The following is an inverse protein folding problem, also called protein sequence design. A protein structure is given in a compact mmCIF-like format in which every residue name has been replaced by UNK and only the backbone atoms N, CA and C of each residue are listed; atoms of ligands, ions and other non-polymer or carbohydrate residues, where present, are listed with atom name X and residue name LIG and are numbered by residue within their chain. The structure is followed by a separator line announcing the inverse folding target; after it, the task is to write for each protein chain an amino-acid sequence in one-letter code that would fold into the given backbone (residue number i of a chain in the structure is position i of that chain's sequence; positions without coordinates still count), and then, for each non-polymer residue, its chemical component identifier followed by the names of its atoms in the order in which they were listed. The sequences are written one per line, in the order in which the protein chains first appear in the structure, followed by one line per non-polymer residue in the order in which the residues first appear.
data_IF_508267846294
#
_entry.id   IF_508267846294
#
_cell.length_a   1.000
_cell.length_b   1.000
_cell.length_c   1.000
_cell.angle_alpha   90.00
_cell.angle_beta   90.00
_cell.angle_gamma   90.00
#
_symmetry.space_group_name_H-M   'P 1'
#
loop_
_entity.id
_entity.type
_entity.pdbx_description
1 polymer ?
#
# COMPACT_ATOMS: atom_id res chain seq x y z
N UNK A 1 -24.44 2.39 -23.08
CA UNK A 1 -23.05 1.74 -22.97
C UNK A 1 -22.07 1.55 -23.84
N UNK A 2 -20.78 1.77 -23.97
CA UNK A 2 -19.88 1.96 -25.08
C UNK A 2 -19.63 0.83 -25.33
N UNK A 3 -19.54 0.57 -26.25
CA UNK A 3 -19.25 -0.61 -27.34
C UNK A 3 -17.99 -0.55 -27.34
N UNK A 4 -17.29 -1.27 -26.24
CA UNK A 4 -15.56 -1.09 -26.23
C UNK A 4 -15.65 -2.40 -26.47
N UNK A 5 -14.35 -2.24 -27.57
CA UNK A 5 -13.97 -3.40 -28.24
C UNK A 5 -12.88 -4.07 -27.43
N UNK A 6 -12.92 -5.21 -26.85
CA UNK A 6 -12.17 -5.86 -26.48
C UNK A 6 -11.22 -7.06 -26.88
N UNK A 7 -11.07 -6.63 -28.36
CA UNK A 7 -10.32 -7.80 -29.22
C UNK A 7 -8.71 -7.65 -28.69
N UNK A 8 -8.32 -6.41 -28.71
CA UNK A 8 -6.61 -6.38 -28.26
C UNK A 8 -6.34 -6.64 -26.76
N UNK A 9 -7.44 -6.61 -26.33
CA UNK A 9 -7.62 -7.28 -24.66
C UNK A 9 -7.51 -9.09 -25.10
N UNK A 10 -8.27 -9.44 -25.77
CA UNK A 10 -7.96 -10.83 -25.80
C UNK A 10 -6.59 -11.11 -26.37
N UNK A 11 -6.11 -10.61 -27.60
CA UNK A 11 -4.89 -11.00 -28.33
C UNK A 11 -4.15 -10.43 -27.67
N UNK A 12 -3.77 -9.61 -26.35
CA UNK A 12 -3.03 -9.51 -25.61
C UNK A 12 -2.85 -11.04 -24.63
N UNK A 13 -3.92 -11.21 -24.07
CA UNK A 13 -3.82 -12.25 -23.05
C UNK A 13 -3.29 -13.37 -23.64
N UNK A 14 -3.77 -13.70 -24.92
CA UNK A 14 -3.50 -14.75 -25.57
C UNK A 14 -1.99 -15.32 -26.00
N UNK A 15 -1.36 -13.69 -26.16
CA UNK A 15 0.03 -13.63 -26.47
C UNK A 15 0.70 -14.10 -24.90
N UNK A 16 0.23 -13.60 -24.08
CA UNK A 16 0.65 -13.74 -22.63
C UNK A 16 1.32 -15.65 -22.14
N UNK A 17 -0.23 -16.24 -22.75
CA UNK A 17 0.71 -17.41 -22.66
C UNK A 17 1.69 -18.27 -23.32
N UNK A 18 2.72 -17.06 -23.90
CA UNK A 18 3.97 -17.65 -24.71
C UNK A 18 4.65 -17.28 -24.47
N UNK A 19 4.38 -15.24 -24.45
CA UNK A 19 5.35 -14.44 -24.56
C UNK A 19 5.23 -13.53 -23.12
N UNK A 20 6.42 -13.59 -22.37
CA UNK A 20 5.97 -12.62 -21.11
C UNK A 20 6.61 -11.39 -21.12
N UNK A 21 6.63 -11.11 -22.22
CA UNK A 21 7.49 -9.48 -22.63
C UNK A 21 6.51 -8.24 -22.05
N UNK A 22 7.60 -7.80 -21.30
CA UNK A 22 6.96 -5.97 -20.48
C UNK A 22 6.30 -5.07 -21.77
N UNK A 23 6.40 -5.23 -22.69
CA UNK A 23 5.60 -4.37 -23.39
C UNK A 23 4.14 -5.09 -23.96
N UNK A 24 4.04 -6.22 -23.72
CA UNK A 24 2.89 -6.98 -23.48
C UNK A 24 1.78 -6.35 -22.72
N UNK A 25 2.64 -6.21 -21.17
CA UNK A 25 1.75 -5.78 -20.28
C UNK A 25 1.85 -4.29 -19.97
N UNK A 26 2.28 -3.42 -20.95
CA UNK A 26 2.02 -2.17 -21.10
C UNK A 26 1.02 -2.36 -21.90
N UNK A 27 0.76 -2.28 -22.67
CA UNK A 27 -0.53 -2.56 -24.05
C UNK A 27 -1.36 -3.16 -22.98
N UNK A 28 -1.60 -3.88 -22.13
CA UNK A 28 -2.44 -4.63 -21.62
C UNK A 28 -3.20 -3.15 -20.34
N UNK A 29 -2.36 -2.60 -19.89
CA UNK A 29 -2.19 -1.13 -18.62
C UNK A 29 -2.86 -0.35 -19.75
N UNK A 30 -2.45 -0.27 -20.75
CA UNK A 30 -3.16 0.97 -21.41
C UNK A 30 -4.39 0.87 -22.17
N UNK A 31 -4.40 -0.38 -22.85
CA UNK A 31 -6.54 -0.57 -22.84
C UNK A 31 -6.87 -0.67 -21.68
N UNK A 32 -6.61 -1.29 -20.19
CA UNK A 32 -7.46 -0.85 -19.31
C UNK A 32 -7.55 0.22 -18.58
N UNK A 33 -6.88 1.25 -18.96
CA UNK A 33 -7.11 2.58 -18.52
C UNK A 33 -7.91 3.29 -19.97
N UNK A 34 -7.78 2.65 -20.45
CA UNK A 34 -8.82 3.14 -22.27
C UNK A 34 -10.57 2.64 -21.73
N UNK A 35 -10.48 1.77 -21.03
CA UNK A 35 -11.61 1.24 -20.85
C UNK A 35 -12.10 1.96 -19.50
N UNK A 36 -11.73 2.13 -18.29
CA UNK A 36 -11.71 1.72 -16.81
C UNK A 36 -11.08 3.69 -16.75
N UNK A 37 -12.02 4.86 -17.48
CA UNK A 37 -12.06 6.20 -17.94
C UNK A 37 -11.80 6.71 -15.98
N UNK A 38 -12.84 6.08 -15.01
CA UNK A 38 -12.45 6.80 -13.56
C UNK A 38 -11.48 6.76 -12.81
N UNK A 39 -10.67 5.95 -13.36
CA UNK A 39 -9.90 5.21 -12.56
C UNK A 39 -8.18 5.35 -13.55
N UNK A 40 -7.15 5.00 -12.17
CA UNK A 40 -5.97 4.62 -13.18
C UNK A 40 -5.49 3.21 -13.22
N UNK A 41 -4.87 2.85 -13.72
CA UNK A 41 -4.24 1.45 -13.72
C UNK A 41 -3.06 2.20 -13.56
N UNK A 42 -2.23 2.21 -12.43
CA UNK A 42 -0.72 2.45 -12.82
C UNK A 42 0.07 1.50 -13.14
N UNK A 43 -0.02 0.18 -13.41
CA UNK A 43 0.85 -0.91 -14.06
C UNK A 43 -0.10 -1.86 -14.05
N UNK A 44 0.40 -3.16 -14.82
CA UNK A 44 0.21 -4.38 -14.57
C UNK A 44 1.30 -5.17 -14.76
N UNK A 45 0.96 -6.41 -13.32
CA UNK A 45 2.52 -7.21 -13.66
C UNK A 45 1.76 -8.88 -13.72
N UNK A 46 2.88 -9.61 -13.93
CA UNK A 46 2.74 -10.89 -14.21
C UNK A 46 3.57 -11.89 -13.29
N UNK A 47 3.15 -12.58 -12.80
CA UNK A 47 3.93 -13.00 -11.64
C UNK A 47 4.23 -14.47 -11.93
N UNK A 48 5.83 -15.11 -12.06
CA UNK A 48 5.74 -16.31 -12.70
C UNK A 48 5.43 -17.13 -11.02
N UNK A 49 4.44 -17.54 -10.48
CA UNK A 49 4.18 -18.31 -9.28
C UNK A 49 4.65 -19.73 -9.80
N UNK A 50 5.57 -20.30 -9.27
CA UNK A 50 5.45 -21.82 -9.49
C UNK A 50 4.79 -22.30 -8.13
N UNK A 51 5.76 -22.44 -7.18
CA UNK A 51 6.13 -23.26 -5.69
C UNK A 51 4.84 -22.28 -4.71
N UNK A 52 4.30 -21.20 -4.81
CA UNK A 52 3.77 -20.26 -3.84
C UNK A 52 2.57 -21.07 -4.41
N UNK A 53 1.06 -20.65 -2.83
CA UNK A 53 -0.09 -21.18 -2.84
C UNK A 53 -0.84 -20.06 -4.15
N UNK A 54 -1.60 -20.34 -5.00
CA UNK A 54 -2.48 -19.81 -6.14
C UNK A 54 -3.29 -18.27 -5.65
N UNK A 55 -2.87 -17.49 -6.42
CA UNK A 55 -4.14 -15.95 -6.23
C UNK A 55 -4.54 -15.53 -6.98
N UNK A 56 -4.99 -16.00 -7.99
CA UNK A 56 -5.72 -15.52 -9.41
C UNK A 56 -4.99 -13.77 -9.36
N UNK A 57 -5.84 -12.84 -8.95
CA UNK A 57 -5.40 -11.75 -9.27
C UNK A 57 -5.28 -11.27 -8.20
N UNK A 58 -4.52 -9.93 -8.02
CA UNK A 58 -4.40 -8.93 -7.33
C UNK A 58 -5.02 -7.79 -7.84
N UNK A 59 -5.54 -6.99 -7.56
CA UNK A 59 -5.98 -5.49 -7.74
C UNK A 59 -5.65 -4.56 -6.22
N UNK A 60 -4.60 -4.11 -6.27
CA UNK A 60 -3.60 -3.41 -4.48
C UNK A 60 -4.05 -1.82 -5.24
N UNK A 61 -5.43 -1.49 -4.57
CA UNK A 61 -5.73 0.27 -4.56
C UNK A 61 -3.98 1.04 -4.33
N UNK A 62 -4.20 1.98 -4.95
CA UNK A 62 -3.15 2.76 -4.32
C UNK A 62 -3.29 3.84 -3.38
N UNK A 63 -3.18 3.53 -1.90
CA UNK A 63 -3.58 4.45 -0.59
C UNK A 63 -2.27 4.86 -0.09
N UNK A 64 -2.24 6.18 0.29
CA UNK A 64 -1.01 6.85 0.92
C UNK A 64 -1.02 6.83 2.37
N UNK A 65 -0.41 6.69 2.69
CA UNK A 65 -0.54 6.08 4.39
C UNK A 65 -0.90 7.29 5.58
N UNK A 66 -0.76 8.30 5.03
CA UNK A 66 -1.58 9.80 5.55
C UNK A 66 -3.18 9.85 5.70
N UNK A 67 -3.27 9.42 3.96
CA UNK A 67 -4.79 9.21 4.10
C UNK A 67 -5.82 8.53 4.52
N UNK A 68 -4.65 7.19 5.00
CA UNK A 68 -5.62 6.31 5.58
C UNK A 68 -6.94 6.27 7.06
N UNK A 69 -6.06 7.35 7.83
CA UNK A 69 -7.24 7.98 9.01
C UNK A 69 -8.02 8.86 8.57
N UNK A 70 -8.11 9.86 7.12
CA UNK A 70 -9.31 10.23 6.99
C UNK A 70 -10.36 9.52 5.89
N UNK A 71 -9.79 7.96 5.68
CA UNK A 71 -10.74 7.06 5.06
C UNK A 71 -11.31 6.27 6.02
N UNK A 72 -10.57 6.38 7.10
CA UNK A 72 -11.38 5.55 8.03
C UNK A 72 -12.04 6.39 9.35
N UNK A 73 -11.82 7.43 9.41
CA UNK A 73 -12.03 8.27 10.70
C UNK A 73 -13.33 9.23 10.38
N UNK A 74 -13.29 9.18 8.91
CA UNK A 74 -14.26 10.33 8.22
C UNK A 74 -15.27 9.90 8.19
N UNK A 75 -16.42 10.69 8.65
CA UNK A 75 -17.91 10.10 8.86
C UNK A 75 -18.52 9.36 7.33
N UNK A 76 -18.85 8.58 7.11
CA UNK A 76 -19.46 8.15 5.93
C UNK A 76 -21.10 8.40 5.56
N UNK A 77 -21.19 10.21 6.67
CA UNK A 77 -22.49 10.82 6.32
C UNK A 77 -22.20 12.05 6.27
N UNK A 78 -21.04 12.35 6.25
CA UNK A 78 -20.27 13.87 6.38
C UNK A 78 -19.69 14.46 4.87
N UNK A 79 -21.02 14.34 4.09
CA UNK A 79 -21.25 14.69 2.81
C UNK A 79 -21.53 16.27 2.33
N UNK A 80 -20.65 16.92 1.88
CA UNK A 80 -20.85 17.96 1.36
C UNK A 80 -20.77 17.41 -0.24
N UNK A 81 -22.50 17.86 -0.90
CA UNK A 81 -22.88 17.97 -2.39
C UNK A 81 -21.67 17.03 -3.41
N UNK A 82 -22.81 16.17 -3.84
CA UNK A 82 -22.05 15.76 -5.32
C UNK A 82 -20.41 14.92 -5.30
N UNK A 83 -20.45 14.07 -5.35
CA UNK A 83 -19.08 13.11 -6.01
C UNK A 83 -18.17 12.60 -5.06
N UNK A 84 -18.16 13.04 -3.96
CA UNK A 84 -17.23 12.98 -2.80
C UNK A 84 -17.17 11.78 -2.27
N UNK A 85 -17.82 10.85 -3.08
CA UNK A 85 -17.70 8.82 -2.25
C UNK A 85 -16.30 8.71 -2.85
N UNK A 86 -15.41 8.14 -1.70
CA UNK A 86 -14.16 7.78 -1.30
C UNK A 86 -13.90 6.72 -2.72
N UNK A 87 -13.53 6.84 -3.46
CA UNK A 87 -13.52 5.51 -4.88
C UNK A 87 -12.30 5.52 -4.95
N UNK A 88 -11.63 4.17 -5.68
CA UNK A 88 -10.69 4.05 -5.63
C UNK A 88 -9.58 4.52 -7.06
N UNK A 89 -9.32 5.22 -7.31
CA UNK A 89 -9.24 6.32 -8.53
C UNK A 89 -7.76 5.69 -8.84
N UNK A 90 -6.62 5.18 -7.93
CA UNK A 90 -5.66 4.31 -8.48
C UNK A 90 -5.53 3.02 -8.32
N UNK A 91 -4.94 2.01 -8.90
CA UNK A 91 -4.45 0.92 -8.51
C UNK A 91 -3.36 0.32 -9.60
N UNK A 92 -2.69 -0.92 -9.06
CA UNK A 92 -2.14 -1.84 -9.83
C UNK A 92 -2.61 -3.20 -9.42
N UNK A 93 -2.33 -3.63 -10.75
CA UNK A 93 -3.06 -4.97 -11.11
C UNK A 93 -1.67 -6.34 -11.44
N UNK A 94 -1.71 -7.29 -10.49
CA UNK A 94 -0.78 -8.26 -10.41
C UNK A 94 -1.33 -9.93 -10.97
N UNK A 95 -1.37 -10.28 -12.48
CA UNK A 95 -1.58 -11.40 -12.42
C UNK A 95 -1.02 -13.10 -12.38
N UNK A 96 -1.45 -13.84 -11.53
CA UNK A 96 -0.52 -15.15 -11.04
C UNK A 96 -0.84 -16.04 -12.62
N UNK A 97 0.60 -16.32 -13.20
CA UNK A 97 0.52 -17.21 -14.06
C UNK A 97 0.06 -18.70 -14.32
N UNK A 98 -0.25 -19.05 -12.85
CA UNK A 98 -1.24 -20.14 -12.92
C UNK A 98 -2.49 -19.89 -13.51
N UNK A 99 -2.99 -18.93 -14.03
CA UNK A 99 -4.20 -18.93 -14.54
C UNK A 99 -4.02 -19.14 -15.93
N UNK A 100 -2.71 -19.48 -16.67
CA UNK A 100 -2.49 -19.74 -17.50
C UNK A 100 -2.49 -21.46 -17.85
N UNK A 101 -2.55 -22.06 -16.70
CA UNK A 101 -2.31 -23.73 -16.65
C UNK A 101 -2.89 -23.97 -17.30
N UNK A 102 -2.72 -25.42 -18.71
CA UNK A 102 -3.50 -26.58 -19.12
C UNK A 102 -4.27 -26.83 -17.98
N UNK A 103 -4.32 -27.19 -17.01
CA UNK A 103 -5.14 -27.93 -15.85
C UNK A 103 -6.52 -27.11 -15.70
N UNK A 104 -6.40 -25.91 -15.80
CA UNK A 104 -6.85 -25.25 -15.18
C UNK A 104 -8.29 -25.08 -16.51
N UNK A 105 -7.69 -24.90 -17.81
CA UNK A 105 -8.74 -25.37 -19.06
C UNK A 105 -9.20 -23.32 -18.81
N UNK A 106 -8.66 -22.09 -18.85
CA UNK A 106 -9.05 -21.18 -18.86
C UNK A 106 -8.91 -20.60 -20.08
N UNK A 107 -10.15 -20.41 -20.72
CA UNK A 107 -9.87 -19.60 -22.41
C UNK A 107 -9.30 -18.45 -22.01
N UNK A 108 -9.12 -17.31 -23.30
CA UNK A 108 -8.68 -15.92 -23.22
C UNK A 108 -9.57 -15.11 -22.63
N UNK A 109 -11.33 -15.79 -23.04
CA UNK A 109 -12.27 -15.10 -22.47
C UNK A 109 -12.96 -14.64 -20.84
N UNK A 110 -12.24 -16.35 -20.39
CA UNK A 110 -12.79 -16.51 -19.19
C UNK A 110 -11.71 -15.89 -18.03
N UNK A 111 -10.01 -15.85 -18.69
CA UNK A 111 -9.19 -14.91 -17.81
C UNK A 111 -9.77 -13.45 -17.75
N UNK A 112 -9.80 -13.04 -19.17
CA UNK A 112 -10.53 -11.46 -19.49
C UNK A 112 -11.64 -10.82 -18.31
N UNK A 113 -12.56 -12.23 -18.11
CA UNK A 113 -13.66 -11.60 -17.15
C UNK A 113 -13.08 -11.65 -15.87
N UNK A 114 -12.19 -12.34 -15.67
CA UNK A 114 -11.81 -12.47 -13.72
C UNK A 114 -11.29 -11.04 -13.78
N UNK A 115 -9.65 -10.80 -14.63
CA UNK A 115 -9.84 -9.55 -14.68
C UNK A 115 -10.49 -8.07 -14.35
N UNK A 116 -11.54 -8.41 -15.71
CA UNK A 116 -12.66 -7.05 -15.50
C UNK A 116 -13.39 -7.02 -14.44
N UNK A 117 -13.75 -8.31 -13.15
CA UNK A 117 -14.45 -8.39 -12.50
C UNK A 117 -13.59 -7.59 -11.22
N UNK A 118 -12.66 -8.33 -10.80
CA UNK A 118 -11.70 -7.90 -9.72
C UNK A 118 -11.35 -6.30 -9.91
N UNK A 119 -11.16 -5.63 -11.05
CA UNK A 119 -10.34 -4.41 -11.20
C UNK A 119 -12.19 -3.51 -10.82
N UNK A 120 -13.59 -4.06 -11.60
CA UNK A 120 -14.55 -3.66 -12.04
C UNK A 120 -15.33 -3.52 -10.14
N UNK A 121 -14.80 -4.34 -9.47
CA UNK A 121 -15.78 -4.42 -8.04
C UNK A 121 -14.65 -3.74 -6.79
N UNK A 122 -13.24 -3.20 -7.28
CA UNK A 122 -12.77 -2.10 -6.75
C UNK A 122 -13.28 -0.78 -7.02
N UNK A 123 -13.29 -0.47 -8.35
CA UNK A 123 -12.99 0.77 -9.28
C UNK A 123 -14.69 1.87 -9.43
N UNK A 124 -15.39 0.86 -9.49
CA UNK A 124 -16.93 1.07 -10.11
C UNK A 124 -17.99 1.59 -8.89
N UNK A 125 -17.36 1.58 -7.45
CA UNK A 125 -18.13 1.79 -6.50
C UNK A 125 -17.28 2.34 -5.53
N UNK A 126 -18.04 3.02 -4.45
CA UNK A 126 -17.32 2.83 -2.95
C UNK A 126 -17.67 2.36 -2.25
N UNK A 127 -18.49 1.23 -2.24
CA UNK A 127 -18.74 0.11 -1.71
C UNK A 127 -17.82 -1.20 -1.01
N UNK A 128 -16.96 -1.48 -1.74
CA UNK A 128 -15.38 -2.12 -0.86
C UNK A 128 -15.14 -1.34 0.02
N UNK A 129 -14.74 -0.03 -0.19
CA UNK A 129 -14.39 1.17 1.28
C UNK A 129 -15.40 0.88 2.28
N UNK A 130 -16.58 1.11 2.03
CA UNK A 130 -17.74 1.19 2.80
C UNK A 130 -17.72 -0.53 3.68
N UNK A 131 -17.88 -1.30 3.36
CA UNK A 131 -17.69 -2.90 3.77
C UNK A 131 -16.58 -2.82 4.58
N UNK A 132 -15.35 -2.27 4.63
CA UNK A 132 -14.07 -2.06 4.98
C UNK A 132 -14.26 -1.61 6.04
N UNK A 133 -14.76 -0.76 6.20
CA UNK A 133 -14.75 -0.04 7.00
C UNK A 133 -15.48 -0.75 8.50
N UNK A 134 -17.10 -0.76 7.73
CA UNK A 134 -17.77 -1.64 8.66
C UNK A 134 -17.17 -2.71 9.70
N UNK A 135 -16.28 -4.05 8.86
CA UNK A 135 -15.40 -4.82 9.18
C UNK A 135 -14.43 -4.33 10.52
N UNK A 136 -14.00 -3.37 10.03
CA UNK A 136 -12.54 -2.63 11.04
C UNK A 136 -13.84 -2.11 12.37
N UNK A 137 -14.69 -1.79 12.14
CA UNK A 137 -15.57 -1.01 13.00
C UNK A 137 -16.35 -2.10 14.05
N UNK A 138 -16.61 -3.32 13.41
CA UNK A 138 -16.83 -4.74 13.92
C UNK A 138 -15.75 -5.26 15.05
N UNK A 139 -14.52 -4.75 14.59
CA UNK A 139 -13.75 -5.61 14.84
C UNK A 139 -13.12 -4.65 16.65
N UNK A 140 -13.08 -3.55 15.81
CA UNK A 140 -12.98 -2.53 16.93
C UNK A 140 -13.77 -2.22 18.45
N UNK A 141 -14.94 -2.38 17.77
CA UNK A 141 -16.16 -2.22 19.17
C UNK A 141 -15.92 -4.33 19.44
N UNK A 142 -15.71 -4.87 18.85
CA UNK A 142 -15.53 -6.39 19.63
C UNK A 142 -14.39 -6.84 20.65
N UNK A 143 -13.24 -6.22 20.04
CA UNK A 143 -12.19 -5.78 21.23
C UNK A 143 -12.02 -4.69 22.37
N UNK A 144 -13.23 -3.82 21.94
CA UNK A 144 -12.96 -2.23 23.08
C UNK A 144 -11.83 -1.29 22.31
N UNK A 145 -11.66 -1.50 21.26
CA UNK A 145 -9.95 -0.99 20.76
C UNK A 145 -10.39 0.28 19.88
N UNK A 146 -9.27 1.32 20.04
CA UNK A 146 -9.41 2.56 19.23
C UNK A 146 -8.63 3.05 18.04
N UNK A 147 -8.77 3.36 17.09
CA UNK A 147 -7.94 3.92 16.21
C UNK A 147 -7.96 5.54 16.36
N UNK A 148 -6.85 5.72 16.93
CA UNK A 148 -6.41 7.26 17.18
C UNK A 148 -5.18 7.80 16.18
N UNK A 149 -5.97 8.66 15.75
CA UNK A 149 -5.18 9.85 14.44
C UNK A 149 -3.49 10.15 15.34
N UNK A 150 -2.37 9.15 15.12
CA UNK A 150 -1.07 9.17 15.80
C UNK A 150 -0.87 10.24 14.70
N UNK A 151 0.34 10.83 15.22
CA UNK A 151 1.40 11.84 14.84
C UNK A 151 2.47 11.67 13.64
N UNK A 152 2.90 9.74 14.03
CA UNK A 152 3.66 9.23 13.06
C UNK A 152 3.15 8.75 12.25
N UNK A 153 3.61 8.95 10.87
CA UNK A 153 3.37 8.20 9.65
C UNK A 153 3.71 6.54 9.64
N UNK A 154 4.36 6.08 10.83
CA UNK A 154 5.15 5.00 10.64
C UNK A 154 3.86 4.32 10.94
N UNK A 155 3.12 4.46 11.80
CA UNK A 155 1.56 3.56 12.23
C UNK A 155 0.86 3.63 11.21
N UNK A 156 0.46 4.78 10.25
CA UNK A 156 -0.10 4.52 9.35
C UNK A 156 -0.06 3.70 7.98
N UNK A 157 1.31 3.15 7.88
CA UNK A 157 1.42 2.12 6.95
C UNK A 157 1.23 0.90 7.30
N UNK A 158 1.18 0.46 8.61
CA UNK A 158 0.67 -0.34 8.93
C UNK A 158 -0.60 -0.76 8.84
N UNK A 159 -1.78 0.41 9.13
CA UNK A 159 -2.88 0.73 9.00
C UNK A 159 -3.54 0.03 7.80
N UNK A 160 -2.26 1.64 6.59
CA UNK A 160 -2.76 1.45 5.38
C UNK A 160 -2.64 0.00 4.39
N UNK A 161 -1.29 -1.01 5.18
CA UNK A 161 -1.68 -2.18 4.53
C UNK A 161 -2.43 -3.41 4.76
N UNK A 162 -3.04 -3.28 6.03
CA UNK A 162 -4.07 -4.22 6.53
C UNK A 162 -5.51 -3.79 5.86
N UNK A 163 -5.65 -2.73 5.84
CA UNK A 163 -6.93 -2.04 4.66
C UNK A 163 -6.63 -2.14 3.29
N UNK A 164 -5.69 -2.26 2.63
CA UNK A 164 -4.93 -2.34 1.19
C UNK A 164 -5.45 -4.48 1.11
N UNK A 165 -5.11 -5.00 1.94
CA UNK A 165 -4.96 -6.46 1.97
C UNK A 165 -6.73 -6.94 2.34
N UNK A 166 -7.46 -6.37 2.88
CA UNK A 166 -8.58 -6.06 3.26
C UNK A 166 -9.61 -5.57 1.78
N UNK A 167 -9.28 -4.76 1.34
CA UNK A 167 -10.31 -4.20 0.33
C UNK A 167 -9.66 -5.27 -1.17
N UNK A 168 -8.57 -5.88 -1.16
CA UNK A 168 -8.36 -6.93 -2.52
C UNK A 168 -9.01 -8.17 -2.11
N UNK A 169 -9.56 -8.40 -1.03
CA UNK A 169 -9.91 -9.58 -0.30
C UNK A 169 -11.90 -9.32 -0.43
N UNK A 170 -11.91 -8.35 -0.34
CA UNK A 170 -13.07 -7.93 -0.37
C UNK A 170 -13.59 -7.97 -1.76
N UNK A 171 -13.07 -7.59 -2.92
CA UNK A 171 -13.07 -7.34 -3.94
C UNK A 171 -12.66 -8.52 -4.84
N UNK A 172 -12.01 -9.26 -4.79
CA UNK A 172 -10.97 -10.64 -5.39
C UNK A 172 -12.17 -11.59 -5.09
N UNK A 173 -12.29 -11.86 -6.29
CA UNK A 173 -13.45 -13.42 -6.79
C UNK A 173 -12.78 -14.83 -5.91
N UNK A 174 -11.25 -14.81 -5.26
CA UNK A 174 -11.03 -15.81 -4.65
C UNK A 174 -11.47 -15.94 -2.99
N UNK A 175 -11.79 -15.01 -2.76
CA UNK A 175 -12.38 -14.62 -1.50
C UNK A 175 -14.10 -14.38 -1.46
N UNK A 176 -14.32 -13.90 -2.12
CA UNK A 176 -15.96 -13.54 -2.29
C UNK A 176 -16.80 -14.59 -2.26
N UNK A 177 -17.88 -14.55 -1.72
CA UNK A 177 -19.11 -15.89 -1.60
C UNK A 177 -19.86 -15.30 -3.32
N UNK A 178 -20.08 -16.16 -4.08
CA UNK A 178 -20.34 -16.42 -5.38
C UNK A 178 -21.86 -16.23 -5.72
N UNK A 179 -22.44 -16.97 -4.47
CA UNK A 179 -24.11 -16.65 -4.55
C UNK A 179 -24.32 -15.12 -4.92
N UNK A 180 -23.84 -14.29 -4.66
CA UNK A 180 -23.75 -12.73 -4.94
C UNK A 180 -23.18 -12.17 -6.80
N UNK A 181 -22.62 -13.01 -6.83
CA UNK A 181 -21.46 -12.77 -7.68
C UNK A 181 -22.30 -13.10 -9.18
N UNK A 182 -23.30 -13.87 -9.35
CA UNK A 182 -24.35 -14.48 -10.43
C UNK A 182 -25.65 -13.33 -10.94
N UNK A 183 -24.93 -12.05 -10.57
CA UNK A 183 -25.92 -10.36 -11.18
C UNK A 183 -25.41 -9.21 -10.72
N UNK A 184 -23.54 -9.45 -11.44
CA UNK A 184 -22.83 -8.53 -11.85
C UNK A 184 -23.09 -8.03 -12.94
N UNK A 185 -23.68 -7.22 -12.81
CA UNK A 185 -24.72 -6.20 -14.16
C UNK A 185 -23.48 -5.13 -14.89
N UNK A 186 -22.42 -5.19 -14.38
CA UNK A 186 -21.11 -4.46 -14.91
C UNK A 186 -20.63 -5.43 -16.45
N UNK A 187 -20.08 -6.97 -15.69
CA UNK A 187 -19.94 -7.54 -16.79
C UNK A 187 -21.16 -8.30 -17.47
N UNK A 188 -21.86 -8.65 -17.11
CA UNK A 188 -23.43 -8.46 -18.28
C UNK A 188 -23.04 -7.38 -19.19
N UNK A 189 -22.84 -5.89 -18.94
CA UNK A 189 -22.96 -5.05 -19.50
C UNK A 189 -21.81 -5.02 -20.38
N UNK A 190 -20.51 -5.51 -19.94
CA UNK A 190 -19.60 -5.64 -21.09
C UNK A 190 -19.81 -7.33 -21.79
N UNK A 191 -20.57 -8.30 -22.10
CA UNK A 191 -20.69 -9.34 -21.94
C UNK A 191 -19.43 -10.30 -22.11
N UNK A 192 -19.31 -10.31 -20.63
CA UNK A 192 -18.69 -11.53 -19.91
C UNK A 192 -19.44 -12.23 -18.64
N UNK A 193 -20.44 -12.31 -18.41
CA UNK A 193 -21.29 -12.46 -17.88
C UNK A 193 -21.08 -14.02 -17.54
N UNK A 194 -21.22 -14.68 -18.43
CA UNK A 194 -21.41 -16.22 -19.20
C UNK A 194 -19.88 -16.71 -18.77
N UNK A 195 -18.87 -15.97 -19.25
CA UNK A 195 -17.65 -16.12 -19.05
C UNK A 195 -17.24 -16.27 -18.09
N UNK A 196 -17.58 -15.34 -16.90
CA UNK A 196 -16.91 -15.50 -15.57
C UNK A 196 -17.71 -16.42 -14.70
N UNK A 197 -19.04 -16.85 -15.49
CA UNK A 197 -19.51 -17.82 -14.53
C UNK A 197 -18.60 -19.40 -14.60
N UNK A 198 -18.57 -19.25 -15.95
CA UNK A 198 -17.59 -20.84 -16.85
C UNK A 198 -15.94 -20.42 -15.69
N UNK A 199 -15.54 -20.09 -15.66
CA UNK A 199 -14.11 -19.28 -15.24
C UNK A 199 -14.58 -19.56 -13.59
N UNK A 200 -15.56 -19.22 -12.51
CA UNK A 200 -15.77 -19.37 -11.17
C UNK A 200 -15.50 -21.18 -10.55
N UNK A 201 -16.64 -21.61 -12.05
CA UNK A 201 -16.94 -23.24 -12.03
C UNK A 201 -15.50 -23.82 -12.38
N UNK A 202 -14.73 -23.92 -13.09
CA UNK A 202 -13.52 -24.32 -13.54
C UNK A 202 -12.85 -24.09 -12.07
N UNK A 203 -12.18 -22.74 -11.29
CA UNK A 203 -11.46 -22.62 -10.25
C UNK A 203 -12.55 -23.46 -9.31
N UNK A 204 -13.55 -23.48 -9.09
CA UNK A 204 -14.05 -24.56 -7.87
C UNK A 204 -13.89 -25.98 -7.83
N UNK A 205 -14.13 -26.12 -9.18
CA UNK A 205 -13.62 -27.27 -9.60
C UNK A 205 -12.33 -27.99 -9.74
N UNK A 206 -11.31 -27.10 -9.64
CA UNK A 206 -9.89 -27.60 -9.75
C UNK A 206 -9.00 -27.31 -8.12
N UNK A 207 -10.15 -27.09 -7.40
CA UNK A 207 -10.09 -26.84 -5.59
C UNK A 207 -9.52 -25.72 -5.05
N UNK A 208 -8.94 -24.96 -6.37
CA UNK A 208 -8.48 -23.49 -5.74
C UNK A 208 -9.84 -22.26 -5.21
N UNK A 209 -11.10 -22.66 -5.16
CA UNK A 209 -11.97 -22.01 -4.96
C UNK A 209 -12.65 -22.86 -4.04
N UNK A 210 -12.11 -23.00 -2.83
CA UNK A 210 -13.34 -23.57 -1.70
C UNK A 210 -13.56 -22.65 -0.37
N UNK A 211 -15.20 -22.51 -0.64
CA UNK A 211 -16.08 -22.31 0.27
C UNK A 211 -16.14 -23.91 1.40
N UNK A 212 -15.49 -24.01 2.01
CA UNK A 212 -15.59 -24.84 3.24
C UNK A 212 -16.93 -23.95 3.83
N UNK A 213 -18.30 -25.15 3.66
CA UNK A 213 -19.51 -24.79 4.35
C UNK A 213 -19.71 -24.25 5.69
N UNK A 214 -18.80 -23.78 5.78
CA UNK A 214 -18.76 -23.52 7.80
C UNK A 214 -17.55 -22.37 7.44
N UNK A 215 -18.10 -20.96 6.47
CA UNK A 215 -17.47 -19.83 7.31
C UNK A 215 -16.78 -19.19 5.97
N UNK A 216 -17.03 -17.90 5.88
CA UNK A 216 -16.22 -17.44 4.81
C UNK A 216 -14.89 -17.26 5.33
N UNK A 217 -13.73 -17.03 4.02
CA UNK A 217 -12.25 -16.92 4.37
C UNK A 217 -12.54 -15.63 5.07
N UNK A 218 -11.80 -15.69 6.31
CA UNK A 218 -11.75 -14.96 7.13
C UNK A 218 -10.72 -13.57 6.59
N UNK A 219 -11.51 -12.49 5.83
CA UNK A 219 -11.04 -11.59 4.51
C UNK A 219 -10.66 -10.77 6.04
N UNK A 220 -11.16 -10.65 7.41
CA UNK A 220 -10.85 -9.54 8.31
C UNK A 220 -9.16 -10.18 9.30
N UNK A 221 -8.56 -11.23 8.79
CA UNK A 221 -7.69 -11.78 9.57
C UNK A 221 -6.34 -10.68 9.33
N UNK A 222 -6.27 -10.46 8.66
CA UNK A 222 -4.78 -9.47 8.61
C UNK A 222 -4.90 -8.29 9.16
N UNK A 223 -6.49 -7.50 8.58
CA UNK A 223 -6.44 -6.30 9.35
C UNK A 223 -6.32 -6.50 10.78
N UNK A 224 -7.37 -7.40 11.41
CA UNK A 224 -7.69 -8.00 12.69
C UNK A 224 -5.88 -7.57 13.66
N UNK A 225 -5.27 -8.45 13.19
CA UNK A 225 -3.76 -8.83 13.33
C UNK A 225 -2.88 -7.37 13.14
N UNK A 226 -3.05 -6.60 11.68
CA UNK A 226 -2.59 -5.19 11.85
C UNK A 226 -3.14 -3.84 13.08
N UNK A 227 -4.63 -4.67 13.47
CA UNK A 227 -4.95 -3.38 14.59
C UNK A 227 -4.47 -3.93 15.79
N UNK A 228 -4.69 -5.09 16.16
CA UNK A 228 -3.72 -5.48 17.49
C UNK A 228 -2.41 -5.26 17.60
N UNK A 229 -1.56 -5.07 16.23
CA UNK A 229 -0.30 -4.46 16.76
C UNK A 229 -0.31 -3.32 16.50
N UNK A 230 -1.60 -2.43 15.86
CA UNK A 230 -1.65 -0.90 16.09
C UNK A 230 -1.70 -0.27 17.71
N UNK A 231 -2.36 -0.88 18.48
CA UNK A 231 -2.29 -0.96 19.64
C UNK A 231 -1.61 -0.96 20.52
N UNK A 232 -0.28 -1.49 20.22
CA UNK A 232 0.46 -1.97 21.02
C UNK A 232 1.74 -2.10 20.34
N UNK A 233 2.43 -1.19 19.36
CA UNK A 233 3.11 -1.52 18.35
C UNK A 233 4.94 -1.30 19.09
N UNK A 234 4.80 -0.56 20.40
CA UNK A 234 6.34 -0.85 21.15
C UNK A 234 6.66 -2.34 21.49
N UNK A 235 5.59 -2.60 22.00
CA UNK A 235 6.12 -4.51 22.36
C UNK A 235 6.16 -4.85 21.28
N UNK A 236 5.33 -5.30 20.35
CA UNK A 236 5.20 -5.81 18.91
C UNK A 236 6.18 -6.00 18.10
N UNK A 237 6.43 -4.96 17.77
CA UNK A 237 7.14 -4.03 16.46
C UNK A 237 8.40 -5.20 16.30
N UNK A 238 9.18 -5.68 17.03
CA UNK A 238 10.71 -7.09 16.76
C UNK A 238 9.99 -8.13 16.22
N UNK A 239 8.68 -8.36 16.37
CA UNK A 239 8.23 -9.68 16.13
C UNK A 239 7.65 -9.31 14.87
N UNK A 240 6.99 -8.64 14.84
CA UNK A 240 6.46 -7.83 13.90
C UNK A 240 6.99 -7.63 12.74
N UNK A 241 8.44 -7.02 12.93
CA UNK A 241 8.95 -7.19 11.52
C UNK A 241 9.73 -8.61 11.05
N UNK A 242 9.85 -9.20 12.25
CA UNK A 242 10.72 -10.80 11.62
C UNK A 242 9.34 -11.42 10.97
N UNK A 243 8.02 -12.13 11.79
CA UNK A 243 6.70 -12.08 11.21
C UNK A 243 6.80 -11.89 9.93
N UNK A 244 6.69 -10.44 9.35
CA UNK A 244 6.72 -9.76 8.05
C UNK A 244 7.65 -10.38 7.36
N UNK A 245 8.60 -10.08 7.60
CA UNK A 245 10.03 -10.78 6.85
C UNK A 245 9.63 -12.77 6.44
N UNK A 246 9.61 -13.29 7.44
CA UNK A 246 9.20 -15.07 7.37
C UNK A 246 7.60 -14.81 6.51
N UNK A 247 6.53 -13.69 6.79
CA UNK A 247 5.16 -14.04 5.31
C UNK A 247 5.64 -13.72 4.07
N UNK A 248 6.78 -12.70 3.40
CA UNK A 248 7.01 -12.17 2.42
C UNK A 248 7.99 -14.08 1.68
N UNK A 249 8.32 -14.49 2.19
CA UNK A 249 8.70 -15.92 1.70
C UNK A 249 7.54 -16.89 1.10
N UNK A 250 6.46 -16.25 1.76
CA UNK A 250 5.46 -17.72 1.62
C UNK A 250 4.27 -16.91 0.49
N UNK A 251 4.54 -15.91 -0.01
CA UNK A 251 3.73 -15.11 -0.95
C UNK A 251 4.59 -15.31 -2.52
N UNK A 252 4.07 -15.34 -3.81
CA UNK A 252 4.45 -15.06 -4.76
C UNK A 252 4.11 -13.44 -4.89
N UNK A 253 3.20 -12.94 -4.40
CA UNK A 253 2.40 -11.89 -4.92
C UNK A 253 3.36 -10.48 -4.72
N UNK A 254 4.09 -9.66 -5.69
CA UNK A 254 5.31 -8.87 -5.97
C UNK A 254 4.52 -7.57 -5.04
N UNK A 255 3.28 -7.04 -5.38
CA UNK A 255 2.65 -6.19 -4.60
C UNK A 255 2.11 -6.04 -3.03
N UNK A 256 2.11 -7.53 -2.59
CA UNK A 256 1.70 -7.46 -1.54
C UNK A 256 4.10 -7.61 -0.90
N UNK A 257 4.37 -7.66 -1.46
CA UNK A 257 6.00 -7.71 -0.85
C UNK A 257 6.15 -6.85 -1.10
N UNK A 258 5.71 -5.73 -1.54
CA UNK A 258 6.26 -4.14 -1.70
C UNK A 258 5.65 -2.78 -0.40
N UNK A 259 4.28 -4.14 -0.41
CA UNK A 259 3.94 -3.33 1.19
C UNK A 259 4.15 -3.70 2.67
N UNK A 260 4.30 -5.10 2.32
CA UNK A 260 5.19 -5.29 3.31
C UNK A 260 6.72 -4.87 3.65
N UNK A 261 7.83 -4.61 2.65
CA UNK A 261 9.04 -3.76 2.91
C UNK A 261 8.85 -2.58 2.93
N UNK A 262 7.83 -1.87 2.95
CA UNK A 262 7.35 -0.53 3.07
C UNK A 262 7.14 -0.39 4.93
N UNK A 263 6.21 -1.20 5.10
CA UNK A 263 5.46 -1.81 7.00
C UNK A 263 6.65 -1.51 7.12
N UNK A 264 7.57 -2.56 7.02
CA UNK A 264 8.88 -2.74 8.00
C UNK A 264 9.91 -1.81 8.09
N UNK A 265 9.81 -1.08 6.80
CA UNK A 265 10.80 0.16 6.87
C UNK A 265 10.51 1.07 7.31
N UNK A 266 9.04 1.45 7.54
CA UNK A 266 8.00 2.24 8.69
C UNK A 266 8.35 1.90 10.03
N UNK A 267 7.95 0.86 10.33
CA UNK A 267 8.46 0.44 11.82
C UNK A 267 9.28 0.44 12.11
N UNK A 268 10.77 0.10 11.58
CA UNK A 268 12.20 0.52 11.74
C UNK A 268 12.69 1.42 12.19
N UNK A 269 12.02 2.66 11.66
CA UNK A 269 12.13 4.09 11.58
C UNK A 269 11.71 4.68 13.04
N UNK A 270 10.99 3.85 13.79
CA UNK A 270 9.88 4.21 14.75
C UNK A 270 11.04 4.58 16.13
N UNK A 271 12.44 3.86 16.37
CA UNK A 271 13.51 3.96 16.49
C UNK A 271 13.95 5.63 16.58
N UNK A 272 14.27 6.26 15.35
CA UNK A 272 14.77 7.18 14.69
C UNK A 272 14.12 8.36 15.12
N UNK A 273 12.43 7.87 15.12
CA UNK A 273 11.67 8.88 15.86
C UNK A 273 10.77 9.56 17.31
N UNK A 274 11.38 8.02 17.52
CA UNK A 274 11.51 8.31 19.26
C UNK A 274 12.06 8.61 19.92
N UNK A 275 13.43 8.82 19.04
CA UNK A 275 15.01 9.52 19.68
C UNK A 275 14.56 11.19 19.05
N UNK A 276 13.75 11.63 18.11
CA UNK A 276 13.17 13.00 17.74
C UNK A 276 12.17 13.33 18.62
N UNK A 277 11.44 12.80 19.07
CA UNK A 277 9.97 12.69 20.13
C UNK A 277 10.39 13.01 21.70
N UNK A 278 11.38 11.85 21.55
CA UNK A 278 11.69 11.83 23.23
C UNK A 278 13.01 13.30 22.94
N UNK A 279 12.54 14.10 23.17
CA UNK A 279 13.67 15.15 23.43
C UNK A 279 14.31 15.15 24.46
N UNK A 280 15.88 14.64 24.45
CA UNK A 280 16.81 15.41 24.63
C UNK A 280 17.52 16.18 24.20
N UNK A 281 17.23 16.41 23.04
CA UNK A 281 17.53 17.72 21.86
C UNK A 281 17.50 18.64 21.59
N UNK A 282 16.26 19.04 21.91
CA UNK A 282 16.23 20.79 22.15
C UNK A 282 16.65 21.36 23.65
N UNK A 283 16.98 20.53 24.29
CA UNK A 283 17.92 20.94 25.75
C UNK A 283 19.34 20.82 25.23
N UNK A 284 19.71 19.86 24.53
CA UNK A 284 21.35 20.01 24.14
C UNK A 284 21.72 20.61 23.02
N UNK A 285 20.51 20.81 21.97
CA UNK A 285 20.51 21.76 20.93
C UNK A 285 20.81 23.56 21.66
N UNK A 286 20.06 23.66 22.65
CA UNK A 286 19.84 25.01 23.03
C UNK A 286 21.04 25.26 23.82
N UNK A 287 21.94 24.44 24.55
CA UNK A 287 23.08 24.22 25.46
C UNK A 287 23.87 24.45 24.32
N UNK A 288 24.21 23.69 23.25
CA UNK A 288 25.01 23.53 22.18
C UNK A 288 25.19 24.96 21.47
N UNK A 289 24.17 25.37 21.17
CA UNK A 289 24.12 27.08 20.36
C UNK A 289 24.26 28.07 21.91
N UNK A 290 24.04 27.77 23.08
CA UNK A 290 24.48 28.97 23.60
C UNK A 290 25.53 28.65 24.51
N UNK A 291 26.51 27.79 24.48
CA UNK A 291 27.96 26.88 24.62
C UNK A 291 28.46 27.26 23.00
N UNK A 292 28.15 27.11 21.96
CA UNK A 292 28.63 27.30 20.66
C UNK A 292 29.35 29.30 20.39
N UNK A 293 27.59 29.84 20.97
CA UNK A 293 27.82 31.39 20.80
C UNK A 293 28.79 31.64 21.86
N UNK A 294 28.21 31.00 23.05
CA UNK A 294 29.37 31.56 24.16
C UNK A 294 30.91 30.97 23.97
N UNK A 295 31.16 30.04 23.30
CA UNK A 295 32.67 29.66 22.65
C UNK A 295 32.86 30.97 21.01
N UNK A 296 31.89 30.88 20.45
CA UNK A 296 32.48 32.69 19.32
C UNK A 296 32.39 33.52 20.36
N UNK A 297 31.58 33.87 20.81
CA UNK A 297 31.53 35.45 21.33
C UNK A 297 33.38 35.08 22.78
N UNK A 298 33.42 34.03 23.06
CA UNK A 298 34.68 33.91 23.52
C UNK A 298 36.00 34.17 22.87
N UNK A 299 35.78 33.56 21.83
CA UNK A 299 37.21 33.14 20.80
C UNK A 299 37.19 34.29 19.71
N UNK A 300 35.88 35.21 19.31
CA UNK A 300 36.09 36.27 18.90
C UNK A 300 36.55 37.56 20.15
N UNK A 301 36.22 37.48 21.31
CA UNK A 301 36.65 38.40 22.18
C UNK A 301 38.39 38.74 22.07
N UNK A 302 38.95 37.10 22.49
CA UNK A 302 40.27 37.03 22.17
C UNK A 302 41.05 36.98 20.93
N UNK A 303 40.20 36.87 20.18
CA UNK A 303 40.80 37.23 18.70
C UNK A 303 40.93 38.72 18.42
N UNK A 304 39.58 39.63 18.90
CA UNK A 304 40.04 41.11 19.15
C UNK A 304 40.64 41.72 19.74
N UNK A 305 41.39 41.04 21.64
CA UNK A 305 41.81 41.42 21.88
C UNK A 305 43.44 41.01 21.34
N UNK A 306 43.58 40.07 20.89
CA UNK A 306 44.74 39.79 20.46
C UNK A 306 45.45 40.39 19.83
N UNK A 307 43.92 40.98 18.41
CA UNK A 307 44.46 41.75 17.77
C UNK A 307 44.60 43.68 17.74
N UNK A 308 44.14 43.95 18.99
CA UNK A 308 44.70 45.07 19.88
C UNK A 308 45.34 44.98 20.23
N UNK A 309 45.85 43.47 20.50
CA UNK A 309 47.18 43.90 21.63
C UNK A 309 48.43 43.60 20.45
N UNK A 310 48.04 43.13 19.36
CA UNK A 310 49.01 42.97 17.90
C UNK A 310 48.93 44.76 17.36
N UNK A 311 48.26 45.12 17.47
CA UNK A 311 48.09 46.90 16.95
C UNK A 311 48.69 47.32 17.99
N UNK A 312 48.29 47.55 18.92
CA UNK A 312 49.13 48.47 20.16
C UNK A 312 51.24 48.17 19.99
N UNK A 313 51.30 46.47 19.99
CA UNK A 313 52.24 46.23 19.86
C UNK A 313 53.20 46.48 18.60
N UNK A 314 52.62 46.66 17.35
CA UNK A 314 53.05 47.48 15.85
C UNK A 314 52.70 48.63 16.20
N UNK A 315 52.11 49.64 16.85
CA UNK A 315 51.64 50.80 16.84
C UNK A 315 53.22 51.30 18.01
N UNK A 316 53.85 50.78 18.91
CA UNK A 316 54.49 51.22 19.84
C UNK A 316 56.02 50.43 19.36
N UNK A 317 56.06 49.99 17.75
CA UNK A 317 57.17 49.47 17.05
C UNK A 317 57.79 50.40 16.44
N UNK A 318 58.86 51.52 17.03
CA UNK A 318 59.61 52.54 16.66
C UNK A 318 61.08 52.12 16.39
N UNK A 319 61.41 51.03 16.31
CA UNK A 319 62.56 50.56 16.09
C UNK A 319 62.75 48.94 15.35
N UNK A 320 63.02 49.32 13.97
CA UNK A 320 63.84 48.38 13.36
C UNK A 320 64.41 46.70 13.31
N UNK A 321 64.52 46.42 14.60
CA UNK A 321 65.35 45.25 15.41
C UNK A 321 64.87 44.20 16.25
N UNK A 322 63.55 44.43 16.49
CA UNK A 322 62.76 42.60 16.90
C UNK A 322 61.40 42.10 17.03
N UNK A 323 62.16 41.28 15.36
CA UNK A 323 61.46 40.11 14.72
C UNK A 323 61.88 39.53 14.35
N UNK A 324 62.59 38.29 14.91
CA UNK A 324 62.64 36.78 15.17
C UNK A 324 61.44 36.50 15.90
#
# INVERSE_FOLDING_TARGET
MNNYDFGDCLDIIEQLRTNQDPDLLRQLNHELNSFFTGSTCNTVLLSKNTDTPFFGICVMPVIKDNDIYDILLNDAFEYNSDDSKAKVNKYYVEIDFKLFNPILDLSNREILALILHDIGALVNTSSPIDIAKAEIDMYLDKTNSVIRRANTVNYAALLAFGFKDLLWKITSIMYKDHDMLLADDFLIGCGFGMDLEIAIKKLKNSGYINYTNSGPRDTSTIIAWCLSVYNDVLSNRIITIKGLRKAMSYTAIRLVKREIERVITALSRIDDNSLLEAGPIDWARKQYRDTTNSFKYSAIKDYENDLFEFQIRLRNIDEENDAL
#
